data_IF_459366614525
#
_entry.id   IF_459366614525
#
_cell.length_a   1.000
_cell.length_b   1.000
_cell.length_c   1.000
_cell.angle_alpha   90.00
_cell.angle_beta   90.00
_cell.angle_gamma   90.00
#
_symmetry.space_group_name_H-M   'P 1'
#
loop_
_entity.id
_entity.type
_entity.pdbx_description
1 polymer ?
#
# COMPACT_ATOMS: atom_id res chain seq x y z
N UNK A 1 2.49 -5.00 40.12
CA UNK A 1 2.21 -3.95 38.98
C UNK A 1 2.20 -4.57 37.85
N UNK A 2 1.19 -4.47 37.20
CA UNK A 2 1.11 -4.85 35.55
C UNK A 2 0.44 -3.75 35.26
N UNK A 3 0.49 -3.21 34.33
CA UNK A 3 -0.20 -2.62 33.57
C UNK A 3 -0.17 -2.75 32.28
N UNK A 4 -1.25 -2.44 31.17
CA UNK A 4 -0.56 -2.89 29.57
C UNK A 4 -0.88 -1.55 29.31
N UNK A 5 0.27 -1.22 28.65
CA UNK A 5 0.29 0.41 27.37
C UNK A 5 0.22 -0.21 26.52
N UNK A 6 -0.86 1.11 26.11
CA UNK A 6 -1.19 1.02 24.98
C UNK A 6 -0.51 2.47 23.94
N UNK A 7 0.39 1.74 22.96
CA UNK A 7 1.20 3.18 22.17
C UNK A 7 0.65 2.99 20.45
N UNK A 8 -0.21 4.69 20.06
CA UNK A 8 0.18 4.80 18.94
C UNK A 8 1.08 5.40 18.43
N UNK A 9 1.86 4.64 16.92
CA UNK A 9 2.68 5.84 16.22
C UNK A 9 2.00 6.37 14.79
N UNK A 10 2.59 7.12 14.56
CA UNK A 10 2.65 7.87 13.41
C UNK A 10 3.32 7.81 12.53
N UNK A 11 3.45 7.16 11.55
CA UNK A 11 4.89 7.22 10.16
C UNK A 11 4.53 8.11 9.20
N UNK A 12 5.25 9.38 8.49
CA UNK A 12 5.06 9.41 7.35
C UNK A 12 5.72 9.63 6.20
N UNK A 13 5.04 8.76 5.45
CA UNK A 13 5.81 8.50 4.07
C UNK A 13 6.46 10.04 3.80
N UNK A 14 7.71 10.45 3.19
CA UNK A 14 8.80 11.34 2.39
C UNK A 14 8.15 11.14 1.26
N UNK A 15 8.38 10.27 0.50
CA UNK A 15 7.93 9.95 -0.77
C UNK A 15 6.35 10.32 -1.13
N UNK A 16 5.30 9.90 -0.53
CA UNK A 16 3.90 9.76 -0.95
C UNK A 16 3.48 10.77 0.00
N UNK A 17 4.14 11.45 0.73
CA UNK A 17 3.46 12.51 1.83
C UNK A 17 2.10 11.78 2.87
N UNK A 18 1.90 10.73 2.65
CA UNK A 18 1.31 9.55 3.36
C UNK A 18 1.52 9.33 5.24
N UNK A 19 0.51 9.52 5.61
CA UNK A 19 0.73 9.12 6.95
C UNK A 19 0.27 7.66 7.35
N UNK A 20 0.92 6.67 7.85
CA UNK A 20 0.96 6.05 8.32
C UNK A 20 0.56 5.71 9.85
N UNK A 21 -0.48 4.99 10.90
CA UNK A 21 -0.94 5.20 11.95
C UNK A 21 -0.75 3.47 12.21
N UNK A 22 0.44 3.24 13.32
CA UNK A 22 0.29 1.62 13.76
C UNK A 22 0.04 1.88 15.64
N UNK A 23 -0.37 0.55 16.19
CA UNK A 23 -0.75 0.08 17.59
C UNK A 23 -0.03 -0.67 17.58
N UNK A 24 0.65 -0.74 19.49
CA UNK A 24 0.97 -1.70 19.88
C UNK A 24 0.74 -1.58 21.38
N UNK A 25 0.50 -3.19 21.83
CA UNK A 25 0.14 -3.11 23.22
C UNK A 25 0.77 -4.16 23.92
N UNK A 26 1.44 -3.69 24.78
CA UNK A 26 2.40 -4.46 25.96
C UNK A 26 2.40 -4.05 27.52
N UNK A 27 3.13 -5.14 28.13
CA UNK A 27 3.45 -4.69 29.54
C UNK A 27 4.76 -3.63 29.78
N UNK A 28 5.84 -3.55 29.37
CA UNK A 28 6.29 -2.94 28.54
C UNK A 28 6.40 -1.59 27.52
N UNK A 29 6.29 -0.33 27.78
CA UNK A 29 6.00 0.73 27.21
C UNK A 29 7.44 0.68 25.90
N UNK A 30 8.26 -0.09 26.25
CA UNK A 30 9.35 0.31 24.74
C UNK A 30 8.88 -1.01 23.80
N UNK A 31 8.46 -1.83 24.28
CA UNK A 31 8.12 -2.97 23.67
C UNK A 31 7.13 -2.43 22.69
N UNK A 32 6.08 -2.13 23.41
CA UNK A 32 4.53 -1.32 22.83
C UNK A 32 4.94 -0.36 21.32
N UNK A 33 6.10 0.24 21.87
CA UNK A 33 6.08 1.15 20.95
C UNK A 33 7.38 0.58 19.50
N UNK A 34 7.82 -0.39 19.85
CA UNK A 34 8.33 -0.97 18.82
C UNK A 34 7.40 -1.59 18.10
N UNK A 35 6.93 -2.77 18.57
CA UNK A 35 4.82 -2.62 17.91
C UNK A 35 4.22 -1.81 16.81
N UNK A 36 4.11 -0.94 17.87
CA UNK A 36 3.18 0.25 17.10
C UNK A 36 4.61 0.47 16.12
N UNK A 37 5.48 0.70 16.25
CA UNK A 37 6.21 1.09 14.90
C UNK A 37 6.54 0.49 13.93
N UNK A 38 6.59 -1.36 13.99
CA UNK A 38 6.83 -2.34 13.07
C UNK A 38 5.56 -2.55 12.55
N UNK A 39 3.88 -2.24 13.02
CA UNK A 39 2.57 -2.36 12.20
C UNK A 39 2.48 -1.21 11.59
N UNK A 40 3.02 0.24 11.80
CA UNK A 40 3.20 1.66 11.07
C UNK A 40 3.51 1.68 9.60
N UNK A 41 4.91 0.82 9.84
CA UNK A 41 6.03 0.75 8.66
C UNK A 41 5.09 -0.67 7.45
N UNK A 42 4.67 -1.46 7.95
CA UNK A 42 3.85 -2.69 7.43
C UNK A 42 2.91 -2.66 6.91
N UNK A 43 2.49 -1.45 7.20
CA UNK A 43 1.04 -0.88 6.57
C UNK A 43 1.64 0.23 5.23
N UNK A 44 2.90 1.17 5.69
CA UNK A 44 3.63 1.74 4.83
C UNK A 44 3.94 1.45 3.76
N UNK A 45 4.68 0.01 3.78
CA UNK A 45 5.32 -0.82 2.60
C UNK A 45 4.44 -1.63 1.82
N UNK A 46 3.36 -2.51 2.75
CA UNK A 46 2.10 -2.89 2.18
C UNK A 46 1.33 -1.71 0.99
N UNK A 47 1.44 -0.42 1.47
CA UNK A 47 0.72 0.51 0.09
C UNK A 47 1.76 0.99 -0.31
N UNK A 48 3.16 0.56 -0.46
CA UNK A 48 3.82 1.35 -1.54
C UNK A 48 3.96 0.04 -2.30
N UNK A 49 3.85 -1.18 -2.05
CA UNK A 49 3.96 -2.26 -2.89
C UNK A 49 2.71 -2.69 -4.19
N UNK A 50 1.68 -2.18 -3.20
CA UNK A 50 0.18 -2.15 -4.07
C UNK A 50 0.27 -0.86 -4.85
N UNK A 51 1.13 0.22 -4.78
CA UNK A 51 1.08 0.89 -5.55
C UNK A 51 1.84 0.89 -6.66
N UNK A 52 2.89 -0.06 -6.60
CA UNK A 52 4.02 -0.10 -7.16
C UNK A 52 2.81 -1.57 -8.47
N UNK A 53 2.36 -2.42 -7.53
CA UNK A 53 1.33 -2.89 -8.89
C UNK A 53 0.66 -2.52 -9.38
N UNK A 54 -0.35 -1.50 -8.98
CA UNK A 54 -1.34 -0.87 -9.06
C UNK A 54 -0.20 -0.34 -10.98
N UNK A 55 0.45 0.12 -10.36
CA UNK A 55 1.19 1.18 -11.79
C UNK A 55 1.86 0.06 -12.81
N UNK A 56 2.24 -0.80 -12.88
CA UNK A 56 2.41 -2.00 -13.46
C UNK A 56 1.51 -2.63 -14.44
N UNK A 57 0.18 -2.49 -13.53
CA UNK A 57 -1.19 -2.92 -14.20
C UNK A 57 -1.64 -1.73 -15.21
N UNK A 58 -1.50 -1.21 -14.74
CA UNK A 58 -2.37 0.53 -15.70
C UNK A 58 -1.56 0.80 -17.21
N UNK A 59 0.04 -0.01 -17.04
CA UNK A 59 0.76 0.54 -18.42
C UNK A 59 -0.11 -0.59 -19.56
N UNK A 60 -0.82 -2.10 -19.03
CA UNK A 60 -0.34 -2.69 -19.69
C UNK A 60 -1.61 -3.34 -20.72
N UNK A 61 -2.37 -2.44 -20.32
CA UNK A 61 -3.87 -2.52 -21.79
C UNK A 61 -3.30 -1.17 -22.84
N UNK A 62 -2.37 -1.71 -24.04
CA UNK A 62 -2.45 -1.82 -24.93
C UNK A 62 -3.57 -1.44 -26.47
N UNK A 63 -4.40 -0.21 -26.28
CA UNK A 63 -6.03 -0.42 -27.03
C UNK A 63 -5.30 -0.71 -28.36
N UNK A 64 -4.63 -1.46 -29.53
CA UNK A 64 -5.09 -1.84 -30.41
C UNK A 64 -6.19 -1.34 -31.18
N UNK A 65 -6.00 -0.12 -32.17
CA UNK A 65 -7.18 -0.28 -33.13
C UNK A 65 -7.26 -1.26 -34.09
N UNK A 66 -8.12 -2.29 -34.01
CA UNK A 66 -8.05 -3.63 -34.56
C UNK A 66 -8.59 -2.39 -36.06
N UNK A 67 -8.01 -3.30 -37.43
CA UNK A 67 -7.77 -3.35 -38.29
C UNK A 67 -9.57 -3.49 -38.97
N UNK A 68 -10.82 -3.07 -39.13
CA UNK A 68 -11.91 -3.37 -39.70
C UNK A 68 -11.54 -3.68 -41.07
N UNK A 69 -11.03 -4.47 -41.57
CA UNK A 69 -10.87 -5.36 -42.68
C UNK A 69 -12.07 -6.16 -42.86
N UNK A 70 -13.33 -5.79 -43.43
CA UNK A 70 -14.31 -6.88 -44.12
C UNK A 70 -15.09 -6.30 -45.39
N UNK A 71 -13.57 -7.24 -46.66
CA UNK A 71 -14.23 -6.75 -47.80
C UNK A 71 -15.02 -7.87 -47.92
N UNK A 72 -16.40 -7.39 -48.17
CA UNK A 72 -17.07 -8.55 -49.15
C UNK A 72 -17.71 -8.26 -50.47
N UNK A 73 -17.35 -9.03 -50.92
CA UNK A 73 -17.33 -8.60 -52.34
C UNK A 73 -18.91 -8.57 -53.50
N UNK A 74 -18.96 -8.14 -54.31
CA UNK A 74 -20.13 -7.43 -55.03
C UNK A 74 -20.58 -8.41 -55.83
N UNK A 75 -22.16 -8.40 -55.74
CA UNK A 75 -23.15 -9.22 -56.86
C UNK A 75 -23.62 -8.26 -57.61
#
# INVERSE_FOLDING_TARGET
>A
TGALAEVTVRVKDLYSGRTFVGHGTHVDVVEASGEAYLDAVNRLLGTRDAEAAAGAASSDTIRFPGKSSTKRVSA
#
